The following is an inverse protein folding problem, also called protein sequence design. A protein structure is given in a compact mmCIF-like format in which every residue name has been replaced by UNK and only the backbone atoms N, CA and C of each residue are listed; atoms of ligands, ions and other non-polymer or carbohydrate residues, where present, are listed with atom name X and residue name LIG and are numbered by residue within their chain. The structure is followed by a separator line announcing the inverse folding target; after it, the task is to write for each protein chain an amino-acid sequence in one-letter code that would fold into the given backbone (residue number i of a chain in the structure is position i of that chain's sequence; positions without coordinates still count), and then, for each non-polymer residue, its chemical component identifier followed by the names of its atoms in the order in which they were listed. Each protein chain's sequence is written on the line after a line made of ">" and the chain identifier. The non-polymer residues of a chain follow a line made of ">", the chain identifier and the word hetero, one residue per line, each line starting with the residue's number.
data_IF_668438973828
#
_entry.id   IF_668438973828
#
_cell.length_a   1.000
_cell.length_b   1.000
_cell.length_c   1.000
_cell.angle_alpha   90.00
_cell.angle_beta   90.00
_cell.angle_gamma   90.00
#
_symmetry.space_group_name_H-M   'P 1'
#
loop_
_entity.id
_entity.type
_entity.pdbx_description
1 polymer ?
#
# COMPACT_ATOMS: atom_id res chain seq x y z
N UNK A 1 -33.34 -8.86 -39.59
CA UNK A 1 -34.08 -8.40 -38.62
C UNK A 1 -33.16 -9.75 -37.49
N UNK A 2 -33.24 -10.80 -37.27
CA UNK A 2 -32.51 -12.01 -36.70
C UNK A 2 -30.86 -11.90 -36.26
N UNK A 3 -29.85 -11.53 -37.82
CA UNK A 3 -28.64 -11.17 -37.30
C UNK A 3 -28.03 -9.69 -36.15
N UNK A 4 -29.11 -8.93 -36.35
CA UNK A 4 -29.16 -7.32 -35.89
C UNK A 4 -29.39 -8.19 -34.01
N UNK A 5 -30.32 -8.69 -33.98
CA UNK A 5 -30.72 -9.11 -32.52
C UNK A 5 -29.79 -9.59 -32.13
N UNK A 6 -29.03 -10.70 -32.53
CA UNK A 6 -27.53 -11.57 -32.19
C UNK A 6 -26.64 -10.60 -31.78
N UNK A 7 -26.32 -9.68 -32.84
CA UNK A 7 -25.31 -8.56 -32.28
C UNK A 7 -25.58 -7.71 -31.27
N UNK A 8 -26.82 -6.90 -30.93
CA UNK A 8 -27.41 -6.44 -29.80
C UNK A 8 -27.13 -7.06 -28.56
N UNK A 9 -27.61 -8.50 -29.12
CA UNK A 9 -27.76 -9.22 -27.04
C UNK A 9 -26.07 -9.84 -27.32
N UNK A 10 -25.30 -9.49 -28.46
CA UNK A 10 -23.64 -10.11 -27.96
C UNK A 10 -23.15 -9.07 -27.42
N UNK A 11 -23.42 -7.56 -27.57
CA UNK A 11 -23.05 -6.41 -26.92
C UNK A 11 -23.65 -6.31 -25.74
N UNK A 12 -24.86 -6.56 -25.02
CA UNK A 12 -25.62 -6.55 -23.67
C UNK A 12 -24.40 -7.51 -22.98
N UNK A 13 -24.42 -8.97 -23.24
CA UNK A 13 -23.54 -9.66 -23.14
C UNK A 13 -21.46 -9.16 -22.50
N UNK A 14 -21.13 -8.30 -23.17
CA UNK A 14 -20.25 -7.58 -23.35
C UNK A 14 -20.12 -6.97 -22.05
N UNK A 15 -21.41 -6.16 -21.66
CA UNK A 15 -21.27 -5.12 -21.18
C UNK A 15 -21.48 -5.31 -19.26
N UNK A 16 -21.89 -7.00 -19.16
CA UNK A 16 -22.50 -7.37 -17.84
C UNK A 16 -20.98 -7.85 -17.27
N UNK A 17 -19.84 -7.88 -18.40
CA UNK A 17 -18.94 -8.87 -17.96
C UNK A 17 -17.79 -7.61 -17.62
N UNK A 18 -17.77 -6.19 -17.48
CA UNK A 18 -16.80 -5.14 -16.94
C UNK A 18 -16.61 -4.67 -15.89
N UNK A 19 -17.55 -5.40 -14.99
CA UNK A 19 -17.37 -4.89 -13.72
C UNK A 19 -15.45 -5.43 -12.54
N UNK A 20 -14.81 -4.67 -13.41
CA UNK A 20 -13.59 -5.06 -12.12
C UNK A 20 -13.79 -4.13 -10.90
N UNK A 21 -14.10 -4.93 -9.56
CA UNK A 21 -14.02 -3.99 -8.37
C UNK A 21 -12.64 -4.01 -8.08
N UNK A 22 -12.09 -2.38 -8.33
CA UNK A 22 -10.55 -2.03 -7.42
C UNK A 22 -10.44 -3.18 -5.94
N UNK A 23 -9.20 -3.09 -5.27
CA UNK A 23 -8.89 -3.87 -4.42
C UNK A 23 -8.38 -2.93 -3.49
N UNK A 24 -8.83 -1.96 -2.18
CA UNK A 24 -8.36 -1.07 -1.81
C UNK A 24 -7.91 -1.14 -0.37
N UNK A 25 -6.53 -0.96 -0.14
CA UNK A 25 -6.13 -0.90 1.49
C UNK A 25 -5.76 0.70 1.92
N UNK A 26 -6.69 0.53 3.16
CA UNK A 26 -6.30 2.30 4.01
C UNK A 26 -5.30 1.37 5.00
N UNK A 27 -4.63 2.08 5.50
CA UNK A 27 -3.62 1.93 6.80
C UNK A 27 -3.54 3.18 7.46
N UNK A 28 -4.04 3.73 8.81
CA UNK A 28 -3.93 4.27 9.57
C UNK A 28 -2.72 4.33 11.14
N UNK A 29 -1.42 4.88 10.75
CA UNK A 29 -0.08 4.41 11.80
C UNK A 29 0.31 5.20 12.76
N UNK A 30 0.86 4.83 13.88
CA UNK A 30 1.59 6.10 14.53
C UNK A 30 2.95 5.39 14.48
N UNK A 31 4.00 6.43 14.25
CA UNK A 31 5.24 6.26 14.07
C UNK A 31 6.37 6.74 15.68
N UNK A 32 7.17 5.43 15.41
CA UNK A 32 8.50 6.28 16.37
C UNK A 32 9.78 5.71 15.48
N UNK A 33 10.65 6.84 15.91
CA UNK A 33 11.53 6.99 14.61
C UNK A 33 13.08 7.54 15.51
N UNK A 34 14.16 6.96 14.92
CA UNK A 34 15.55 7.26 15.24
C UNK A 34 16.02 7.64 13.80
N UNK A 35 16.74 8.23 14.34
CA UNK A 35 17.64 9.56 13.14
C UNK A 35 19.18 9.32 14.00
N UNK A 36 19.95 9.22 13.27
CA UNK A 36 21.52 10.17 12.73
C UNK A 36 22.08 11.32 11.79
N UNK A 37 22.24 11.87 11.54
CA UNK A 37 22.62 12.93 10.97
C UNK A 37 24.00 13.29 10.81
N UNK A 38 24.83 13.14 9.37
CA UNK A 38 26.27 13.38 9.20
C UNK A 38 26.20 14.78 9.16
N UNK A 39 27.71 15.29 9.24
CA UNK A 39 27.69 16.81 9.69
C UNK A 39 27.57 17.40 7.90
N UNK A 40 27.51 16.26 6.99
CA UNK A 40 26.95 17.19 5.64
C UNK A 40 25.75 16.49 5.33
N UNK A 41 24.56 16.85 6.45
CA UNK A 41 23.50 16.92 6.33
C UNK A 41 22.66 15.34 5.99
N UNK A 42 23.69 14.28 5.32
CA UNK A 42 22.71 13.03 5.46
C UNK A 42 22.32 12.52 6.38
N UNK A 43 20.85 12.13 6.38
CA UNK A 43 20.65 11.20 7.70
C UNK A 43 19.88 10.49 7.37
N UNK A 44 20.15 9.19 8.17
CA UNK A 44 19.36 7.79 7.73
C UNK A 44 18.54 7.52 9.24
N UNK A 45 17.75 7.31 9.13
CA UNK A 45 16.14 6.97 10.00
C UNK A 45 15.73 5.73 9.96
N UNK A 46 15.88 5.06 10.90
CA UNK A 46 14.64 3.57 11.26
C UNK A 46 13.54 4.29 12.23
N UNK A 47 12.50 4.11 11.13
CA UNK A 47 11.20 4.24 12.03
C UNK A 47 10.26 2.94 11.81
N UNK A 48 9.60 2.55 13.16
CA UNK A 48 8.25 1.66 13.15
C UNK A 48 7.29 2.18 13.14
N UNK A 49 6.21 1.94 12.43
CA UNK A 49 4.75 2.53 12.24
C UNK A 49 3.46 1.04 12.92
N UNK A 50 3.13 1.49 14.03
CA UNK A 50 2.48 0.55 14.28
C UNK A 50 0.68 1.45 13.99
N UNK A 51 -0.05 0.52 13.77
CA UNK A 51 -1.71 1.06 13.95
C UNK A 51 -2.24 -0.29 13.41
N UNK A 52 -3.41 0.02 12.14
CA UNK A 52 -4.74 -0.04 11.70
C UNK A 52 -4.94 -0.70 10.65
N UNK A 53 -5.51 -0.82 9.72
CA UNK A 53 -5.69 -1.57 8.44
C UNK A 53 -7.58 -1.78 8.54
N UNK A 54 -7.99 -1.15 7.37
CA UNK A 54 -9.00 -1.94 6.85
C UNK A 54 -8.92 -2.08 4.95
N UNK A 55 -10.13 -3.07 4.49
CA UNK A 55 -9.95 -3.45 3.16
C UNK A 55 -11.11 -3.22 2.89
N UNK A 56 -11.54 -2.65 1.10
CA UNK A 56 -13.01 -2.25 0.78
C UNK A 56 -13.80 -3.31 0.72
N UNK A 57 -13.25 -4.87 0.85
CA UNK A 57 -14.44 -6.04 1.19
C UNK A 57 -14.63 -5.81 2.40
N UNK A 58 -14.38 -5.01 3.56
CA UNK A 58 -15.06 -5.28 5.04
C UNK A 58 -13.64 -5.77 5.71
N UNK A 59 -12.56 -6.30 5.68
CA UNK A 59 -11.51 -6.83 6.37
C UNK A 59 -10.28 -5.88 6.90
N UNK A 60 -10.24 -6.20 7.85
CA UNK A 60 -9.88 -5.33 9.12
C UNK A 60 -8.61 -5.74 9.98
N UNK A 61 -7.57 -4.77 10.54
CA UNK A 61 -6.91 -5.50 11.83
C UNK A 61 -5.78 -4.68 12.24
N UNK A 62 -4.37 -5.29 12.39
CA UNK A 62 -3.50 -4.58 12.87
C UNK A 62 -2.11 -4.37 11.43
N UNK A 63 -1.47 -3.41 11.79
CA UNK A 63 -0.66 -2.88 11.06
C UNK A 63 0.85 -2.47 11.67
N UNK A 64 1.98 -3.26 11.36
CA UNK A 64 3.30 -2.74 11.58
C UNK A 64 4.16 -3.02 10.88
N UNK A 65 4.79 -2.21 10.15
CA UNK A 65 5.93 -1.46 9.54
C UNK A 65 6.62 -1.07 9.82
N UNK A 66 8.60 -1.70 9.43
CA UNK A 66 9.11 -1.22 10.11
C UNK A 66 10.09 -0.52 8.34
N UNK A 67 10.80 0.83 8.95
CA UNK A 67 11.29 1.66 7.67
C UNK A 67 12.34 1.76 7.91
N UNK A 68 13.23 1.70 6.26
CA UNK A 68 13.95 2.30 5.90
C UNK A 68 14.14 3.76 5.46
N UNK A 69 14.91 4.38 5.48
CA UNK A 69 14.64 6.32 5.37
C UNK A 69 15.99 6.81 5.35
N UNK A 70 16.46 7.07 3.80
CA UNK A 70 17.54 8.09 3.11
C UNK A 70 16.94 9.15 3.26
N UNK A 71 17.72 10.35 3.46
CA UNK A 71 17.50 11.77 3.34
C UNK A 71 18.53 12.27 2.46
N UNK A 72 17.73 12.18 1.08
CA UNK A 72 19.21 13.22 0.39
C UNK A 72 19.32 14.82 0.45
N UNK A 73 20.26 15.51 -0.03
CA UNK A 73 20.50 16.45 0.18
C UNK A 73 19.58 17.25 -0.72
N UNK A 74 18.50 17.12 -1.53
CA UNK A 74 17.45 17.45 -2.06
C UNK A 74 16.59 17.88 -1.85
N UNK A 75 16.30 17.38 -0.71
CA UNK A 75 14.80 16.83 0.14
C UNK A 75 14.27 15.89 -0.49
N UNK A 76 14.40 14.73 -0.99
CA UNK A 76 14.12 13.57 -1.51
C UNK A 76 15.02 12.61 -0.44
N UNK A 77 13.77 11.80 -0.46
CA UNK A 77 13.95 10.36 0.94
C UNK A 77 13.44 9.79 -0.13
N UNK A 78 14.38 8.57 -0.18
CA UNK A 78 14.33 6.85 -0.37
C UNK A 78 13.56 6.20 0.57
N UNK A 79 12.47 5.40 0.83
CA UNK A 79 12.16 4.77 1.75
C UNK A 79 11.73 3.33 1.57
N UNK A 80 12.10 2.55 2.44
CA UNK A 80 11.69 1.13 2.05
C UNK A 80 11.44 0.64 3.54
N UNK A 81 10.25 -0.47 2.84
CA UNK A 81 10.38 -0.78 4.33
C UNK A 81 9.72 -2.53 4.13
N UNK A 82 9.58 -3.14 5.33
CA UNK A 82 8.85 -4.46 5.94
C UNK A 82 7.55 -4.29 6.69
N UNK A 83 6.34 -4.26 5.87
CA UNK A 83 4.85 -4.45 6.45
C UNK A 83 4.07 -5.76 6.51
N UNK A 84 3.89 -5.86 7.90
CA UNK A 84 3.10 -7.11 8.20
C UNK A 84 1.79 -6.56 7.99
N UNK A 85 0.87 -7.01 8.13
CA UNK A 85 -0.84 -7.15 8.69
C UNK A 85 -1.15 -8.45 8.98
N UNK A 86 -2.25 -8.15 10.13
CA UNK A 86 -2.70 -9.15 11.06
C UNK A 86 -4.35 -8.73 10.84
N UNK A 87 -4.84 -9.82 9.89
CA UNK A 87 -6.08 -9.62 9.87
C UNK A 87 -7.08 -9.94 11.07
N UNK A 88 -8.64 -9.77 10.69
CA UNK A 88 -9.41 -10.16 12.47
C UNK A 88 -9.55 -11.48 12.70
N UNK A 89 -9.05 -12.83 11.52
CA UNK A 89 -8.66 -14.12 12.21
C UNK A 89 -7.25 -14.56 12.14
N UNK A 90 -6.34 -13.64 12.01
CA UNK A 90 -4.86 -13.65 12.92
C UNK A 90 -4.38 -14.38 11.16
N UNK A 91 -4.62 -13.82 10.28
CA UNK A 91 -3.76 -14.00 8.86
C UNK A 91 -3.08 -13.38 9.18
N UNK A 92 -1.77 -13.57 8.19
CA UNK A 92 -0.73 -12.41 8.26
C UNK A 92 -0.54 -12.28 6.96
N UNK A 93 -0.05 -10.83 5.92
CA UNK A 93 0.35 -10.25 4.91
C UNK A 93 1.54 -9.53 4.97
N UNK A 94 2.32 -9.82 4.42
CA UNK A 94 3.92 -9.45 4.26
C UNK A 94 3.98 -8.83 2.91
N UNK A 95 4.71 -7.51 3.03
CA UNK A 95 4.25 -6.95 1.78
C UNK A 95 5.82 -5.54 2.26
N UNK A 96 6.52 -5.19 0.71
CA UNK A 96 7.86 -4.27 0.83
C UNK A 96 6.81 -2.60 0.22
N UNK A 97 6.83 -1.87 0.90
CA UNK A 97 6.54 -0.53 0.60
C UNK A 97 7.85 0.08 0.28
N UNK A 98 7.81 0.43 -1.21
CA UNK A 98 8.79 1.46 -1.63
C UNK A 98 8.51 2.52 -2.15
N UNK A 99 9.40 3.66 -1.61
CA UNK A 99 8.76 5.26 -2.48
C UNK A 99 9.91 5.89 -2.77
N UNK A 100 10.41 6.81 -3.20
CA UNK A 100 11.11 7.98 -3.56
C UNK A 100 10.30 9.20 -3.97
N UNK A 101 10.47 10.19 -3.23
CA UNK A 101 9.71 11.16 -3.11
C UNK A 101 10.17 12.05 -1.83
N UNK A 102 9.44 13.37 -1.77
CA UNK A 102 9.44 14.20 -0.44
C UNK A 102 8.70 13.43 0.98
N UNK A 103 9.06 13.85 1.60
CA UNK A 103 9.49 13.09 2.81
C UNK A 103 7.84 12.89 3.41
N UNK A 104 6.84 14.53 3.26
CA UNK A 104 5.78 14.86 4.28
C UNK A 104 4.58 14.31 2.92
N UNK A 105 4.60 14.32 2.16
CA UNK A 105 3.61 13.29 1.25
C UNK A 105 4.13 13.07 -0.30
N UNK A 106 3.62 11.70 -0.60
CA UNK A 106 3.81 11.33 -1.96
C UNK A 106 3.14 9.88 -2.29
N UNK A 107 3.53 8.98 -3.42
CA UNK A 107 3.09 8.51 -3.97
C UNK A 107 4.32 7.06 -4.00
N UNK A 108 4.27 5.76 -3.42
CA UNK A 108 5.17 4.35 -3.56
C UNK A 108 4.64 3.31 -4.12
N UNK A 109 4.89 2.04 -4.12
CA UNK A 109 4.65 0.97 -4.91
C UNK A 109 4.65 0.05 -3.45
N UNK A 110 3.62 -0.70 -3.12
CA UNK A 110 3.72 -2.12 -2.11
C UNK A 110 3.54 -3.06 -3.19
N UNK A 111 5.04 -4.17 -2.70
CA UNK A 111 4.90 -5.34 -3.24
C UNK A 111 4.73 -6.52 -2.67
N UNK A 112 3.24 -7.30 -2.39
CA UNK A 112 2.70 -8.65 -1.43
C UNK A 112 3.92 -9.68 -1.67
N UNK A 113 4.54 -10.24 -0.93
CA UNK A 113 5.42 -11.31 -0.72
C UNK A 113 4.53 -12.47 -0.30
N UNK A 114 4.29 -12.58 0.89
CA UNK A 114 3.62 -13.45 1.46
C UNK A 114 2.10 -13.19 1.70
N UNK A 115 1.50 -13.45 1.49
CA UNK A 115 -0.23 -13.69 1.76
C UNK A 115 -1.02 -14.94 2.02
N UNK A 116 -2.57 -15.12 2.73
CA UNK A 116 -3.07 -15.91 2.86
C UNK A 116 -3.83 -16.76 1.32
N UNK A 117 -4.22 -17.68 1.31
CA UNK A 117 -4.67 -18.71 0.19
C UNK A 117 -5.91 -17.28 -1.07
N UNK A 118 -6.30 -17.26 -0.12
CA UNK A 118 -7.96 -16.13 -0.79
C UNK A 118 -7.34 -14.99 -1.04
N UNK A 119 -5.91 -14.17 -0.91
CA UNK A 119 -5.61 -13.28 -1.21
C UNK A 119 -4.22 -13.12 -1.87
N UNK A 120 -4.19 -14.60 -3.06
CA UNK A 120 -3.10 -14.75 -3.66
C UNK A 120 -3.14 -13.67 -5.14
N UNK A 121 -4.05 -13.17 -5.22
CA UNK A 121 -4.50 -12.04 -6.52
C UNK A 121 -3.12 -10.59 -6.34
N UNK A 122 -3.13 -10.80 -4.40
CA UNK A 122 -2.15 -9.54 -4.29
C UNK A 122 -0.67 -9.61 -4.64
N UNK A 123 -0.04 -10.87 -4.84
CA UNK A 123 0.96 -11.59 -4.73
C UNK A 123 1.47 -10.75 -6.78
N UNK A 124 0.62 -10.67 -7.19
CA UNK A 124 0.56 -10.08 -8.91
C UNK A 124 -0.14 -8.90 -8.91
N UNK A 125 -0.39 -8.50 -7.97
CA UNK A 125 -0.22 -6.60 -8.32
C UNK A 125 0.59 -5.84 -8.41
N UNK A 126 -0.20 -4.68 -8.64
CA UNK A 126 0.84 -3.32 -8.99
C UNK A 126 0.28 -2.39 -7.70
N UNK A 127 0.48 -2.40 -6.29
CA UNK A 127 -0.11 -1.87 -5.60
C UNK A 127 0.60 -0.28 -5.16
N UNK A 128 -0.17 0.66 -6.35
CA UNK A 128 0.63 1.98 -6.05
C UNK A 128 -0.60 2.61 -4.66
N UNK A 129 0.68 3.11 -3.47
CA UNK A 129 0.10 3.67 -2.57
C UNK A 129 -0.17 5.27 -2.50
N UNK A 130 -0.58 6.09 -1.82
CA UNK A 130 -0.51 7.53 -1.44
C UNK A 130 -0.27 7.39 -0.07
N UNK A 131 0.53 8.22 0.96
CA UNK A 131 0.53 8.40 1.58
C UNK A 131 0.51 10.15 2.46
N UNK A 132 0.06 10.50 3.39
CA UNK A 132 -0.01 11.68 4.03
C UNK A 132 -0.12 11.24 5.47
N UNK A 133 0.92 12.17 5.83
CA UNK A 133 1.07 12.52 7.55
C UNK A 133 0.76 13.57 8.21
N UNK A 134 0.30 13.09 9.54
CA UNK A 134 -0.12 14.48 10.81
C UNK A 134 0.80 14.11 11.76
N UNK A 135 1.45 15.23 11.79
CA UNK A 135 2.27 14.88 13.22
C UNK A 135 2.98 13.22 12.97
N UNK A 136 3.38 12.88 14.54
CA UNK A 136 3.42 11.00 14.10
C UNK A 136 2.73 10.23 13.44
N UNK A 137 1.31 10.37 12.78
CA UNK A 137 0.50 9.75 12.41
C UNK A 137 0.54 9.77 10.37
N UNK A 138 0.91 8.64 10.13
CA UNK A 138 0.52 8.45 8.81
C UNK A 138 -1.02 7.95 8.27
N UNK A 139 -1.23 8.20 6.95
CA UNK A 139 -2.65 7.97 6.47
C UNK A 139 -2.39 7.43 4.96
N UNK A 140 -2.20 6.10 4.68
CA UNK A 140 -1.92 5.29 3.58
C UNK A 140 -3.08 4.70 2.88
#
# INVERSE_FOLDING_TARGET
>A
MFRVLILISSYFFLIYKTNANSYELTVMSIHESKSITASNDYEFTISEANGNWQDNMGNYGKSRILFYIENEKNGKAYIKGLGQLDDQINNKFWFIPVRKSDQDAGVGKINFIDVPNNYKFLLKSNCNYAINYFENRSFF
#
